data_IF_501892459677
#
_entry.id   IF_501892459677
#
_cell.length_a   1.000
_cell.length_b   1.000
_cell.length_c   1.000
_cell.angle_alpha   90.00
_cell.angle_beta   90.00
_cell.angle_gamma   90.00
#
_symmetry.space_group_name_H-M   'P 1'
#
loop_
_entity.id
_entity.type
_entity.pdbx_description
1 polymer ?
#
# COMPACT_ATOMS: atom_id res chain seq x y z
N UNK A 1 -6.12 -18.59 -16.68
CA UNK A 1 -6.58 -17.53 -16.15
C UNK A 1 -5.32 -16.14 -16.81
N UNK A 2 -6.10 -15.34 -17.27
CA UNK A 2 -5.85 -14.91 -17.89
C UNK A 2 -6.22 -13.08 -17.53
N UNK A 3 -5.07 -12.36 -17.05
CA UNK A 3 -5.34 -10.66 -16.80
C UNK A 3 -5.06 -9.89 -18.17
N UNK A 4 -6.57 -9.45 -19.03
CA UNK A 4 -5.78 -8.28 -20.07
C UNK A 4 -5.32 -6.91 -19.38
N UNK A 5 -5.11 -6.89 -19.82
CA UNK A 5 -3.60 -5.60 -19.13
C UNK A 5 -4.26 -4.64 -20.21
N UNK A 6 -4.12 -4.56 -21.49
CA UNK A 6 -4.72 -3.74 -22.18
C UNK A 6 -6.08 -3.23 -21.81
N UNK A 7 -7.13 -4.06 -21.95
CA UNK A 7 -8.93 -4.08 -21.51
C UNK A 7 -8.84 -3.67 -20.23
N UNK A 8 -7.71 -3.89 -18.86
CA UNK A 8 -7.50 -2.99 -17.69
C UNK A 8 -7.19 -1.86 -17.83
N UNK A 9 -6.69 -1.47 -18.01
CA UNK A 9 -5.70 -0.04 -18.49
C UNK A 9 -7.08 1.06 -19.33
N UNK A 10 -7.78 0.35 -19.91
CA UNK A 10 -9.08 0.94 -20.27
C UNK A 10 -9.93 1.66 -19.29
N UNK A 11 -10.43 0.47 -18.56
CA UNK A 11 -11.64 0.25 -17.84
C UNK A 11 -11.20 1.35 -16.29
N UNK A 12 -10.05 1.03 -16.12
CA UNK A 12 -9.44 1.83 -14.72
C UNK A 12 -9.19 3.23 -14.97
N UNK A 13 -9.41 4.17 -14.47
CA UNK A 13 -8.53 5.57 -14.51
C UNK A 13 -6.96 5.55 -13.84
N UNK A 14 -6.44 5.90 -14.89
CA UNK A 14 -4.98 7.00 -14.19
C UNK A 14 -5.26 7.81 -12.94
N UNK A 15 -4.52 7.34 -11.94
CA UNK A 15 -4.51 7.77 -10.45
C UNK A 15 -4.27 9.27 -10.60
N UNK A 16 -4.81 10.82 -9.88
CA UNK A 16 -4.10 11.56 -9.94
C UNK A 16 -3.22 11.81 -8.89
N UNK A 17 -3.13 10.49 -7.59
CA UNK A 17 -2.52 10.25 -6.71
C UNK A 17 -1.07 9.98 -7.18
N UNK A 18 0.07 11.02 -6.89
CA UNK A 18 1.23 10.99 -7.28
C UNK A 18 1.82 10.05 -6.55
N UNK A 19 1.75 9.35 -5.38
CA UNK A 19 2.22 7.99 -4.62
C UNK A 19 1.77 6.54 -4.74
N UNK A 20 0.56 6.71 -5.99
CA UNK A 20 -0.81 5.61 -5.86
C UNK A 20 0.16 4.34 -6.15
N UNK A 21 1.25 4.10 -6.89
CA UNK A 21 2.23 3.03 -7.19
C UNK A 21 2.71 2.28 -5.49
N UNK A 22 3.24 3.63 -5.04
CA UNK A 22 4.26 3.29 -3.19
C UNK A 22 2.88 2.94 -2.51
N UNK A 23 1.46 3.67 -2.72
CA UNK A 23 0.94 2.60 -1.26
C UNK A 23 0.07 1.70 -2.33
N UNK A 24 0.29 1.20 -3.33
CA UNK A 24 -0.44 -0.09 -3.29
C UNK A 24 0.52 -1.42 -3.30
N UNK A 25 1.98 -0.89 -3.60
CA UNK A 25 2.96 -1.72 -2.94
C UNK A 25 3.27 -2.25 -1.92
N UNK A 26 3.11 -0.99 -0.87
CA UNK A 26 3.05 -1.08 0.51
C UNK A 26 2.21 -1.94 1.19
N UNK A 27 0.59 -1.61 0.90
CA UNK A 27 -0.58 -2.05 0.62
C UNK A 27 -0.38 -3.70 0.82
N UNK A 28 0.06 -4.05 -0.32
CA UNK A 28 0.10 -5.68 -0.71
C UNK A 28 1.40 -6.20 0.01
N UNK A 29 2.30 -5.44 0.59
CA UNK A 29 3.12 -6.17 1.39
C UNK A 29 2.43 -6.32 2.53
N UNK A 30 1.93 -5.44 3.39
CA UNK A 30 1.39 -5.02 4.48
C UNK A 30 0.22 -6.43 4.69
N UNK A 31 -0.56 -6.79 3.25
CA UNK A 31 -1.55 -7.63 3.49
C UNK A 31 -1.02 -8.92 3.34
N UNK A 32 0.16 -9.32 2.62
CA UNK A 32 0.65 -10.36 2.00
C UNK A 32 1.69 -10.54 3.84
N UNK A 33 2.29 -9.85 4.82
CA UNK A 33 2.50 -10.08 5.89
C UNK A 33 1.93 -10.54 6.94
N UNK A 34 0.57 -9.68 6.56
CA UNK A 34 -0.58 -10.08 7.81
C UNK A 34 -0.79 -11.67 7.33
N UNK A 35 -0.90 -12.39 5.61
CA UNK A 35 -1.63 -13.40 5.43
C UNK A 35 -0.76 -14.63 6.09
N UNK A 36 0.68 -14.54 5.69
CA UNK A 36 1.88 -15.34 6.30
C UNK A 36 1.59 -15.26 7.75
N UNK A 37 1.54 -14.27 8.77
CA UNK A 37 1.29 -14.55 10.25
C UNK A 37 0.15 -15.13 10.77
N UNK A 38 -0.77 -15.23 9.81
CA UNK A 38 -2.19 -15.74 10.27
C UNK A 38 -1.78 -17.36 10.02
N UNK A 39 -0.82 -17.75 8.94
CA UNK A 39 -0.83 -19.44 8.63
C UNK A 39 0.49 -19.62 9.79
N UNK A 40 1.35 -18.74 9.77
CA UNK A 40 2.55 -18.75 10.73
C UNK A 40 2.75 -17.86 11.67
N UNK A 41 2.01 -18.01 12.88
CA UNK A 41 2.19 -17.09 14.04
C UNK A 41 3.83 -16.85 15.01
N UNK A 42 4.55 -17.64 14.42
CA UNK A 42 6.33 -17.10 14.66
C UNK A 42 6.77 -16.54 13.98
N UNK A 43 6.20 -15.88 12.59
CA UNK A 43 6.39 -15.03 11.64
C UNK A 43 5.88 -13.48 12.53
N UNK A 44 7.31 -12.74 13.31
CA UNK A 44 6.78 -11.61 14.39
C UNK A 44 7.64 -10.14 13.78
N UNK A 45 7.89 -10.32 12.68
CA UNK A 45 8.41 -8.92 12.47
C UNK A 45 8.34 -8.88 10.80
N UNK A 46 7.79 -7.35 10.39
CA UNK A 46 7.94 -7.44 9.11
C UNK A 46 8.74 -6.50 8.67
N UNK A 47 8.80 -6.95 7.50
CA UNK A 47 10.09 -6.12 6.77
C UNK A 47 9.33 -6.21 5.10
N UNK A 48 10.00 -4.78 5.05
CA UNK A 48 9.51 -4.16 3.39
C UNK A 48 10.55 -3.13 3.24
N UNK A 49 11.01 -3.54 2.03
CA UNK A 49 12.40 -2.31 1.37
C UNK A 49 11.63 -1.89 0.24
N UNK A 50 11.44 -0.36 -0.26
CA UNK A 50 11.02 -0.01 -1.54
C UNK A 50 12.51 0.86 -1.74
N UNK A 51 12.50 0.34 -2.92
CA UNK A 51 14.04 0.83 -3.43
C UNK A 51 13.56 1.71 -4.95
N UNK A 52 13.77 3.02 -4.95
CA UNK A 52 13.79 3.78 -6.06
C UNK A 52 15.38 4.02 -6.77
N UNK A 53 15.37 3.42 -7.90
CA UNK A 53 16.50 3.80 -8.68
C UNK A 53 16.11 4.87 -9.88
N UNK A 54 16.95 6.34 -9.78
CA UNK A 54 16.79 7.07 -10.90
C UNK A 54 18.33 7.12 -11.82
N UNK A 55 17.73 7.42 -12.49
CA UNK A 55 18.70 6.95 -14.02
C UNK A 55 18.28 8.43 -14.99
N UNK A 56 19.40 8.58 -15.70
CA UNK A 56 19.01 9.60 -16.69
C UNK A 56 18.59 9.19 -18.00
N UNK A 57 17.13 9.51 -18.76
CA UNK A 57 15.72 9.27 -19.47
C UNK A 57 16.77 9.30 -20.75
N UNK A 58 17.48 10.30 -21.12
CA UNK A 58 18.44 10.50 -22.42
C UNK A 58 20.05 10.90 -21.62
N UNK A 59 21.07 10.61 -22.15
CA UNK A 59 22.16 11.10 -22.70
C UNK A 59 22.02 12.69 -22.47
N UNK A 60 21.72 13.03 -23.36
CA UNK A 60 21.90 14.43 -23.87
C UNK A 60 20.53 15.17 -22.73
N UNK A 61 19.79 15.01 -21.72
CA UNK A 61 19.04 15.32 -20.92
C UNK A 61 19.30 15.16 -20.06
N UNK A 62 18.78 16.88 -19.05
CA UNK A 62 18.70 16.08 -17.41
C UNK A 62 17.47 15.80 -16.93
N UNK A 63 16.86 15.03 -17.98
CA UNK A 63 15.18 14.19 -17.96
C UNK A 63 15.61 13.01 -17.03
N UNK A 64 14.82 12.44 -16.00
CA UNK A 64 15.29 11.61 -15.13
C UNK A 64 14.20 10.76 -15.33
N UNK A 65 14.38 9.00 -15.61
CA UNK A 65 13.61 8.11 -15.82
C UNK A 65 13.89 7.27 -13.95
N UNK A 66 12.68 6.43 -13.87
CA UNK A 66 13.11 5.79 -12.56
C UNK A 66 12.44 4.49 -12.71
N UNK A 67 13.26 3.22 -11.70
CA UNK A 67 12.86 1.95 -11.44
C UNK A 67 11.91 1.93 -10.12
N UNK A 68 11.02 1.37 -9.85
CA UNK A 68 11.26 0.94 -8.50
C UNK A 68 11.19 -0.68 -8.28
N UNK A 69 11.54 -1.32 -6.93
CA UNK A 69 11.53 -2.62 -6.62
C UNK A 69 10.84 -2.24 -5.57
N UNK A 70 9.99 -3.30 -5.18
CA UNK A 70 9.24 -3.41 -3.27
C UNK A 70 9.57 -4.92 -3.51
N UNK A 71 10.70 -4.99 -2.26
CA UNK A 71 10.39 -6.52 -1.34
C UNK A 71 9.99 -6.76 0.20
N UNK A 72 8.64 -7.74 0.12
CA UNK A 72 8.33 -7.97 1.21
C UNK A 72 9.18 -9.37 1.25
N UNK A 73 8.66 -9.78 3.19
CA UNK A 73 8.82 -10.88 3.90
C UNK A 73 7.47 -11.72 3.92
N UNK A 74 6.07 -11.40 3.14
CA UNK A 74 4.92 -12.14 3.42
C UNK A 74 4.68 -13.46 2.97
N UNK A 75 3.73 -13.70 2.76
CA UNK A 75 3.07 -14.75 2.21
C UNK A 75 3.88 -15.73 0.85
N UNK A 76 4.26 -14.56 0.02
CA UNK A 76 4.17 -14.89 -1.23
C UNK A 76 3.75 -14.91 -2.25
N UNK A 77 3.83 -15.30 -3.62
CA UNK A 77 2.64 -15.31 -4.31
C UNK A 77 2.46 -17.27 -5.04
N UNK A 78 1.07 -17.71 -3.84
CA UNK A 78 1.50 -18.74 -4.13
C UNK A 78 -0.12 -18.87 -4.60
N UNK A 79 -0.71 -20.17 -4.75
CA UNK A 79 -1.90 -20.90 -5.37
C UNK A 79 -2.80 -19.73 -5.76
N UNK A 80 -3.87 -19.13 -4.25
CA UNK A 80 -4.70 -18.23 -4.07
C UNK A 80 -4.45 -17.21 -4.31
N UNK A 81 -3.03 -16.02 -4.41
CA UNK A 81 -2.30 -15.12 -4.26
C UNK A 81 -2.35 -15.07 -6.08
N UNK A 82 -2.01 -15.77 -6.69
CA UNK A 82 -1.68 -16.08 -8.30
C UNK A 82 -3.14 -15.97 -9.15
N UNK A 83 -3.75 -16.89 -8.19
CA UNK A 83 -5.36 -16.59 -8.90
C UNK A 83 -5.82 -15.25 -8.67
N UNK A 84 -5.79 -14.55 -7.68
CA UNK A 84 -5.73 -13.25 -7.40
C UNK A 84 -5.14 -12.21 -8.15
N UNK A 85 -4.33 -12.38 -8.63
CA UNK A 85 -3.25 -11.78 -9.29
C UNK A 85 -4.02 -11.35 -10.84
N UNK A 86 -4.03 -12.55 -11.30
CA UNK A 86 -4.38 -12.82 -12.58
C UNK A 86 -6.08 -12.20 -12.65
N UNK A 87 -7.15 -12.07 -11.54
CA UNK A 87 -8.35 -12.27 -11.75
C UNK A 87 -8.80 -10.65 -11.19
N UNK A 88 -9.47 -9.45 -12.28
CA UNK A 88 -9.82 -8.80 -12.18
C UNK A 88 -11.06 -8.67 -11.04
N UNK A 89 -11.34 -7.27 -10.46
CA UNK A 89 -12.21 -7.15 -9.62
C UNK A 89 -12.11 -8.23 -8.39
N UNK A 90 -11.02 -9.21 -7.67
CA UNK A 90 -11.40 -10.19 -7.02
C UNK A 90 -11.52 -10.06 -5.60
N UNK A 91 -12.56 -10.51 -5.04
CA UNK A 91 -12.34 -10.20 -3.41
C UNK A 91 -11.91 -11.35 -2.87
N UNK A 92 -11.01 -11.63 -3.18
CA UNK A 92 -9.93 -12.86 -2.63
C UNK A 92 -9.74 -11.92 -1.02
N UNK A 93 -9.29 -11.18 -0.89
CA UNK A 93 -8.95 -10.17 0.19
C UNK A 93 -10.04 -10.37 1.14
N UNK A 94 -10.85 -9.96 0.35
CA UNK A 94 -12.25 -9.46 1.42
C UNK A 94 -12.82 -11.02 1.84
N UNK A 95 -12.46 -12.08 1.58
CA UNK A 95 -13.16 -13.69 1.89
C UNK A 95 -12.09 -14.07 2.68
N UNK A 96 -10.65 -13.94 3.17
CA UNK A 96 -9.46 -13.62 4.25
C UNK A 96 -10.51 -12.90 5.32
N UNK A 97 -10.82 -13.78 6.33
CA UNK A 97 -10.96 -13.26 7.92
C UNK A 97 -10.12 -13.16 8.51
N UNK A 98 -9.07 -12.17 8.01
CA UNK A 98 -7.87 -11.91 8.54
C UNK A 98 -7.95 -10.28 8.89
N UNK A 99 -8.31 -9.89 10.25
CA UNK A 99 -8.39 -8.33 11.02
C UNK A 99 -7.20 -8.07 10.34
N UNK A 100 -7.19 -6.73 9.71
CA UNK A 100 -6.18 -5.92 9.17
C UNK A 100 -6.03 -5.69 7.94
N UNK A 101 -6.08 -6.87 7.14
CA UNK A 101 -6.45 -6.59 5.77
C UNK A 101 -7.28 -5.73 4.86
N UNK A 102 -6.55 -4.62 3.82
CA UNK A 102 -7.24 -3.59 3.27
C UNK A 102 -8.16 -4.68 2.53
N UNK A 103 -9.22 -3.46 2.79
CA UNK A 103 -10.33 -3.69 1.64
C UNK A 103 -9.61 -3.96 -0.39
N UNK A 104 -10.02 -4.93 -0.74
CA UNK A 104 -9.40 -4.73 -2.18
C UNK A 104 -10.76 -4.75 -3.06
N UNK A 105 -10.59 -4.05 -4.07
CA UNK A 105 -11.18 -4.06 -5.53
C UNK A 105 -10.53 -4.50 -6.54
N UNK A 106 -9.79 -5.06 -6.03
CA UNK A 106 -8.35 -5.90 -7.45
C UNK A 106 -7.66 -5.13 -8.41
N UNK A 107 -8.22 -4.28 -8.26
CA UNK A 107 -7.59 -2.80 -9.40
C UNK A 107 -6.38 -2.34 -9.11
N UNK A 108 -6.06 -1.89 -7.51
CA UNK A 108 -4.94 -1.13 -7.71
C UNK A 108 -3.89 -1.29 -8.59
N UNK A 109 -3.19 -3.17 -8.50
CA UNK A 109 -2.38 -3.03 -9.56
C UNK A 109 -2.29 -2.61 -10.85
N UNK A 110 -3.36 -2.53 -11.41
CA UNK A 110 -3.43 -1.80 -12.46
C UNK A 110 -2.65 -0.52 -13.09
N UNK A 111 -2.76 0.23 -11.85
CA UNK A 111 -1.79 1.44 -11.81
C UNK A 111 -0.03 1.12 -11.86
N UNK A 112 0.02 -0.23 -11.65
CA UNK A 112 1.50 -0.60 -11.86
C UNK A 112 1.58 -0.19 -13.74
N UNK A 113 1.24 -0.56 -14.55
CA UNK A 113 0.80 -0.70 -15.62
C UNK A 113 0.40 0.63 -16.20
N UNK A 114 -0.29 1.03 -15.45
CA UNK A 114 -0.70 3.05 -16.49
C UNK A 114 0.67 3.23 -16.47
N UNK A 115 1.74 2.95 -14.97
CA UNK A 115 3.26 4.03 -14.96
C UNK A 115 4.55 3.20 -15.62
N UNK A 116 4.10 2.09 -15.99
CA UNK A 116 5.39 1.43 -16.46
C UNK A 116 5.15 0.17 -17.07
N UNK A 117 6.20 0.21 -18.40
CA UNK A 117 5.75 -0.52 -19.30
C UNK A 117 6.36 -2.04 -19.06
N UNK A 118 7.19 -1.81 -18.15
CA UNK A 118 7.48 -4.01 -17.74
C UNK A 118 7.54 -3.94 -16.49
N UNK A 119 6.93 -4.85 -15.79
CA UNK A 119 6.67 -5.44 -14.27
C UNK A 119 7.37 -6.50 -14.01
N UNK A 120 7.87 -6.95 -13.39
CA UNK A 120 8.59 -8.31 -12.96
C UNK A 120 8.47 -8.89 -11.49
N UNK A 121 8.06 -9.85 -11.18
CA UNK A 121 7.79 -10.44 -9.64
C UNK A 121 8.77 -11.94 -9.54
N UNK A 122 9.88 -11.82 -8.60
CA UNK A 122 10.18 -12.85 -7.81
C UNK A 122 9.52 -13.20 -6.65
N UNK A 123 9.08 -14.60 -6.57
CA UNK A 123 8.16 -14.87 -5.29
C UNK A 123 8.45 -15.80 -4.86
N UNK A 124 8.61 -16.44 -3.56
CA UNK A 124 8.84 -17.47 -3.19
C UNK A 124 7.63 -17.98 -1.90
N UNK A 125 7.01 -18.62 -1.67
CA UNK A 125 6.23 -19.41 -0.75
C UNK A 125 6.27 -20.86 -0.56
N UNK A 126 5.60 -20.90 0.24
CA UNK A 126 5.20 -22.50 1.19
C UNK A 126 4.22 -22.92 0.59
N UNK A 127 4.18 -24.27 -0.06
CA UNK A 127 2.70 -25.36 0.12
C UNK A 127 2.86 -26.38 -0.10
N UNK A 128 2.73 -27.43 0.15
CA UNK A 128 2.63 -28.79 0.98
C UNK A 128 3.62 -29.49 1.50
N UNK A 129 4.32 -28.71 2.30
CA UNK A 129 5.94 -28.79 3.36
C UNK A 129 7.10 -28.34 2.42
N UNK A 130 6.75 -28.03 0.80
CA UNK A 130 7.42 -27.87 -0.48
C UNK A 130 7.81 -25.94 -0.48
N UNK A 131 9.21 -25.53 -0.60
CA UNK A 131 9.46 -24.32 -1.05
C UNK A 131 9.44 -24.03 -2.33
N UNK A 132 8.65 -23.21 -2.67
CA UNK A 132 8.42 -22.77 -4.16
C UNK A 132 8.99 -21.33 -4.66
N UNK A 133 9.68 -21.48 -5.70
CA UNK A 133 10.38 -20.00 -5.85
C UNK A 133 9.26 -19.32 -7.50
N UNK A 134 8.68 -18.35 -7.77
CA UNK A 134 7.75 -18.28 -8.64
C UNK A 134 8.19 -16.69 -9.66
N UNK A 135 8.52 -16.92 -10.80
CA UNK A 135 9.17 -15.83 -11.92
C UNK A 135 7.77 -15.64 -12.57
N UNK A 136 8.07 -14.21 -12.97
CA UNK A 136 7.03 -13.97 -14.15
C UNK A 136 7.47 -12.24 -14.41
N UNK A 137 7.42 -11.85 -15.44
CA UNK A 137 7.89 -11.13 -16.22
C UNK A 137 7.01 -10.54 -17.26
N UNK A 138 6.75 -9.13 -17.25
CA UNK A 138 5.55 -8.49 -18.44
C UNK A 138 6.35 -7.68 -19.06
N UNK A 139 6.31 -7.24 -20.31
CA UNK A 139 6.59 -5.63 -20.78
C UNK A 139 5.81 -5.58 -21.84
N UNK A 140 5.71 -4.90 -22.60
CA UNK A 140 4.68 -3.75 -23.40
C UNK A 140 5.84 -4.24 -24.59
N UNK A 141 5.40 -4.76 -25.79
CA UNK A 141 4.17 -4.44 -26.46
C UNK A 141 2.95 -6.01 -26.01
N UNK A 142 4.07 -6.41 -25.23
CA UNK A 142 2.46 -7.95 -24.53
C UNK A 142 1.33 -7.02 -23.96
N UNK A 143 -0.19 -8.08 -24.24
CA UNK A 143 -1.24 -7.30 -24.00
C UNK A 143 -1.95 -8.51 -22.38
N UNK A 144 -1.64 -9.32 -22.18
CA UNK A 144 -2.14 -9.72 -21.36
C UNK A 144 -1.03 -10.87 -20.21
N UNK A 145 -1.53 -10.92 -19.39
CA UNK A 145 -0.61 -12.42 -18.58
C UNK A 145 -1.32 -12.63 -17.82
N UNK A 146 -1.07 -14.32 -18.42
CA UNK A 146 -1.58 -15.90 -18.39
C UNK A 146 -0.44 -16.76 -17.37
N UNK A 147 -0.97 -18.18 -17.26
CA UNK A 147 -0.07 -18.98 -16.22
C UNK A 147 1.27 -19.07 -16.99
N UNK A 148 1.35 -18.99 -18.17
CA UNK A 148 2.09 -19.42 -19.11
C UNK A 148 3.44 -17.98 -18.56
N UNK A 149 2.97 -17.26 -18.75
CA UNK A 149 4.38 -16.19 -17.91
C UNK A 149 4.85 -15.90 -16.92
N UNK A 150 4.34 -17.44 -15.88
CA UNK A 150 5.00 -17.84 -14.46
C UNK A 150 6.17 -18.93 -14.55
N UNK A 151 7.19 -18.82 -14.03
CA UNK A 151 8.22 -19.84 -14.11
C UNK A 151 8.16 -20.58 -12.73
N UNK A 152 8.05 -21.63 -12.50
CA UNK A 152 8.17 -22.21 -11.31
C UNK A 152 9.49 -23.14 -10.86
N UNK A 153 10.01 -23.22 -9.66
CA UNK A 153 11.06 -23.82 -10.00
C UNK A 153 11.39 -23.70 -7.95
N UNK A 154 12.45 -24.44 -7.73
CA UNK A 154 12.69 -24.94 -5.87
C UNK A 154 13.20 -23.72 -5.76
N UNK A 155 12.48 -22.97 -4.64
CA UNK A 155 13.00 -21.89 -3.58
C UNK A 155 13.53 -22.33 -2.23
N UNK A 156 14.39 -21.24 -1.58
CA UNK A 156 15.11 -21.22 -0.27
C UNK A 156 13.98 -20.62 0.78
N UNK A 157 13.97 -21.20 1.93
CA UNK A 157 13.00 -21.01 3.30
C UNK A 157 13.64 -19.26 3.19
N UNK A 158 14.71 -19.00 3.74
CA UNK A 158 14.94 -17.65 3.80
C UNK A 158 14.80 -16.50 2.89
N UNK A 159 14.23 -17.13 1.65
CA UNK A 159 13.64 -16.33 0.30
C UNK A 159 12.16 -15.89 0.07
N UNK A 160 11.30 -16.45 1.37
CA UNK A 160 9.85 -16.66 1.52
C UNK A 160 9.27 -14.86 1.54
N UNK A 161 8.87 -14.56 0.74
CA UNK A 161 8.27 -13.24 0.51
C UNK A 161 8.16 -13.12 -1.49
N UNK A 162 8.08 -11.84 -1.87
CA UNK A 162 7.93 -11.06 -2.88
C UNK A 162 8.65 -10.12 -2.89
N UNK A 163 9.25 -9.75 -3.97
CA UNK A 163 10.15 -8.84 -4.70
C UNK A 163 9.43 -8.47 -6.16
N UNK A 164 8.75 -7.96 -6.23
CA UNK A 164 7.93 -6.79 -7.68
C UNK A 164 8.67 -5.86 -7.71
N UNK A 165 9.23 -5.53 -9.22
CA UNK A 165 9.88 -4.81 -10.03
C UNK A 165 9.48 -3.88 -10.95
N UNK A 166 9.63 -2.72 -11.07
CA UNK A 166 8.53 -1.78 -12.13
C UNK A 166 9.63 -0.85 -13.24
N UNK A 167 9.23 -1.07 -14.00
CA UNK A 167 10.38 -0.46 -14.91
C UNK A 167 9.90 0.02 -16.15
N UNK A 168 10.89 0.93 -16.68
CA UNK A 168 10.58 1.83 -17.88
C UNK A 168 9.03 2.73 -17.62
N UNK A 169 9.21 3.84 -16.85
CA UNK A 169 8.28 4.64 -16.32
C UNK A 169 8.14 5.68 -17.40
N UNK A 170 6.96 5.53 -17.43
CA UNK A 170 6.26 6.28 -18.87
C UNK A 170 6.39 7.24 -19.19
N UNK A 171 6.84 8.16 -19.79
CA UNK A 171 6.86 9.87 -20.06
C UNK A 171 5.70 10.47 -20.21
N UNK A 172 4.98 10.00 -20.45
CA UNK A 172 3.30 10.01 -20.99
C UNK A 172 2.73 10.19 -19.92
N UNK A 173 3.22 9.43 -18.59
CA UNK A 173 2.83 9.56 -16.86
C UNK A 173 3.20 10.82 -16.54
N UNK A 174 4.75 11.25 -16.59
CA UNK A 174 5.45 12.14 -16.10
C UNK A 174 4.87 13.42 -16.25
N UNK A 175 4.02 13.64 -17.68
CA UNK A 175 3.63 14.78 -17.92
C UNK A 175 2.67 15.24 -17.49
N UNK A 176 1.86 13.96 -16.81
CA UNK A 176 0.16 14.31 -16.10
C UNK A 176 0.05 14.47 -14.69
N UNK A 177 1.32 14.18 -14.28
CA UNK A 177 1.29 13.52 -12.88
C UNK A 177 2.45 14.67 -12.29
N UNK A 178 3.26 15.57 -12.45
CA UNK A 178 4.43 16.28 -12.46
C UNK A 178 4.44 16.92 -13.18
N UNK A 179 4.47 18.49 -13.02
CA UNK A 179 5.05 19.76 -13.81
C UNK A 179 5.88 19.93 -13.93
N UNK A 180 7.49 19.17 -13.11
CA UNK A 180 8.86 18.94 -13.09
C UNK A 180 8.87 17.50 -13.61
N UNK A 181 9.71 18.11 -14.70
CA UNK A 181 11.03 16.85 -15.25
C UNK A 181 12.06 15.90 -13.94
N UNK A 182 11.77 16.34 -13.08
CA UNK A 182 12.72 15.85 -11.76
C UNK A 182 11.95 15.32 -11.02
N UNK A 183 12.04 13.61 -11.26
CA UNK A 183 11.27 13.05 -10.35
C UNK A 183 12.34 12.75 -9.45
N UNK A 184 13.07 12.67 -8.48
CA UNK A 184 14.32 12.86 -7.38
C UNK A 184 13.36 13.67 -6.41
N UNK A 185 13.11 15.00 -7.05
CA UNK A 185 12.34 15.87 -5.93
C UNK A 185 11.17 15.50 -5.70
N UNK A 186 10.59 14.57 -6.00
CA UNK A 186 8.85 13.84 -5.37
C UNK A 186 8.99 12.72 -4.85
N UNK A 187 10.28 12.11 -5.14
CA UNK A 187 10.43 10.72 -4.47
C UNK A 187 11.53 10.57 -3.81
N UNK A 188 12.05 10.81 -3.05
CA UNK A 188 13.55 11.10 -1.97
C UNK A 188 12.91 10.35 -1.13
N UNK A 189 13.89 9.55 -0.17
CA UNK A 189 13.47 8.08 0.82
C UNK A 189 12.72 9.05 2.20
N UNK A 190 12.85 10.42 2.42
CA UNK A 190 12.59 11.31 3.30
C UNK A 190 10.99 11.64 3.22
N UNK A 191 10.90 12.11 2.01
CA UNK A 191 9.52 12.28 1.30
C UNK A 191 8.29 10.91 0.88
N UNK A 192 9.19 9.79 0.75
CA UNK A 192 8.32 8.82 0.57
C UNK A 192 8.46 8.36 1.96
N UNK A 193 8.52 8.24 3.29
CA UNK A 193 7.94 8.10 4.27
C UNK A 193 7.74 8.79 4.65
N UNK A 194 7.54 9.88 5.00
CA UNK A 194 6.51 11.05 5.06
C UNK A 194 4.85 10.77 4.53
N UNK A 195 5.19 10.47 3.34
CA UNK A 195 3.74 9.94 2.51
C UNK A 195 2.91 8.98 2.93
N UNK A 196 3.85 7.75 2.88
CA UNK A 196 3.53 6.49 3.21
C UNK A 196 2.91 6.80 4.95
N UNK A 197 3.73 7.34 5.81
CA UNK A 197 3.30 7.16 6.99
C UNK A 197 2.04 8.09 7.00
N UNK A 198 1.38 9.30 6.42
CA UNK A 198 0.43 9.63 6.24
C UNK A 198 -0.69 8.91 5.98
N UNK A 199 -0.38 8.33 4.52
CA UNK A 199 -1.48 7.31 3.90
C UNK A 199 -1.85 5.96 4.72
N UNK A 200 -0.60 5.30 5.15
CA UNK A 200 -1.11 4.57 6.40
C UNK A 200 -0.65 4.36 7.60
N UNK A 201 -0.65 5.50 8.16
CA UNK A 201 -0.92 5.82 9.74
C UNK A 201 -2.31 5.12 10.31
N UNK A 202 -3.28 5.24 10.27
CA UNK A 202 -4.67 5.05 10.35
C UNK A 202 -4.87 3.20 10.67
N UNK A 203 -4.05 2.64 9.91
CA UNK A 203 -3.89 1.36 9.13
C UNK A 203 -2.77 1.00 10.50
N UNK A 204 -1.78 1.39 10.55
CA UNK A 204 -0.45 0.84 11.29
C UNK A 204 -0.80 0.83 12.56
N UNK A 205 -1.38 2.34 12.47
CA UNK A 205 -1.75 2.49 14.80
C UNK A 205 -2.88 1.12 14.94
N UNK A 206 -3.74 0.71 13.52
CA UNK A 206 -5.17 0.19 14.44
C UNK A 206 -4.41 -1.52 13.81
N UNK A 207 -3.07 -1.92 13.57
CA UNK A 207 -2.63 -2.68 13.44
C UNK A 207 -1.00 -3.11 14.84
N UNK A 208 -0.95 -2.00 15.68
CA UNK A 208 -0.15 -1.98 16.60
C UNK A 208 -0.18 -3.26 17.30
N UNK A 209 -1.04 -3.73 17.95
CA UNK A 209 -1.56 -4.86 18.79
C UNK A 209 -0.83 -6.29 17.61
N UNK A 210 -1.03 -6.08 16.69
CA UNK A 210 -0.50 -7.55 15.42
C UNK A 210 0.70 -7.36 15.57
N UNK A 211 1.57 -6.00 14.90
CA UNK A 211 2.79 -5.84 14.18
C UNK A 211 3.57 -5.85 15.59
N UNK A 212 4.41 -6.86 15.88
CA UNK A 212 5.02 -7.26 17.63
C UNK A 212 6.29 -5.83 17.04
N UNK A 213 6.74 -6.06 15.63
CA UNK A 213 7.36 -5.19 15.14
C UNK A 213 7.95 -5.18 13.31
N UNK A 214 7.34 -4.02 13.22
CA UNK A 214 8.08 -4.03 11.79
C UNK A 214 8.77 -2.47 11.18
N UNK A 215 9.30 -2.50 10.16
CA UNK A 215 10.42 -1.80 9.65
C UNK A 215 10.05 -1.51 7.55
N UNK A 216 9.46 -0.39 7.10
CA UNK A 216 9.04 -0.46 6.12
C UNK A 216 10.40 1.00 5.41
N UNK A 217 11.34 0.08 4.72
CA UNK A 217 12.69 0.76 4.22
C UNK A 217 12.58 1.60 2.94
N UNK A 218 12.53 2.92 2.83
CA UNK A 218 12.58 3.55 1.56
C UNK A 218 14.36 3.73 1.22
N UNK A 219 14.21 3.51 -0.05
CA UNK A 219 16.20 3.84 -0.63
C UNK A 219 15.90 4.33 -1.99
N UNK A 220 17.00 5.09 -2.34
CA UNK A 220 16.70 5.98 -3.38
C UNK A 220 17.94 5.99 -3.83
N UNK A 221 18.48 5.50 -4.99
CA UNK A 221 19.71 6.10 -5.46
C UNK A 221 19.58 6.92 -6.43
N UNK A 222 20.74 7.70 -6.46
CA UNK A 222 20.47 8.86 -7.86
C UNK A 222 21.51 8.53 -8.67
N UNK A 223 21.87 8.77 -9.57
CA UNK A 223 23.09 8.95 -10.48
C UNK A 223 23.75 9.75 -10.22
N UNK A 224 23.61 11.61 -9.73
CA UNK A 224 24.33 12.44 -9.63
C UNK A 224 24.71 12.20 -8.17
N UNK A 225 23.59 12.18 -7.25
CA UNK A 225 23.43 12.27 -5.71
C UNK A 225 24.10 11.14 -4.92
N UNK A 226 24.05 10.01 -5.32
CA UNK A 226 24.14 8.85 -4.54
C UNK A 226 22.75 8.15 -3.69
N UNK A 227 23.20 7.26 -2.92
CA UNK A 227 22.51 6.93 -1.92
C UNK A 227 21.53 7.50 -1.04
N UNK A 228 20.08 7.45 -0.57
CA UNK A 228 19.74 8.22 0.47
C UNK A 228 18.90 7.45 0.90
N UNK A 229 18.80 6.78 2.19
CA UNK A 229 17.79 6.09 3.23
C UNK A 229 16.49 6.55 4.18
N UNK A 230 15.78 6.33 4.24
CA UNK A 230 14.94 6.34 5.43
C UNK A 230 14.24 5.22 6.03
N UNK A 231 13.75 5.02 6.77
CA UNK A 231 12.99 3.98 7.31
C UNK A 231 11.94 4.54 8.56
N UNK A 232 10.28 3.67 8.16
CA UNK A 232 9.21 4.03 8.99
C UNK A 232 9.42 3.01 10.06
N UNK A 233 9.02 3.01 10.97
CA UNK A 233 9.13 2.10 12.07
C UNK A 233 8.13 2.56 13.18
N UNK A 234 7.88 1.83 14.14
CA UNK A 234 6.81 1.76 15.26
C UNK A 234 6.74 3.10 15.89
N UNK A 235 8.22 3.83 16.11
CA UNK A 235 8.82 4.83 16.74
C UNK A 235 7.97 6.22 16.25
N UNK A 236 7.65 5.75 14.95
CA UNK A 236 7.17 6.89 14.30
C UNK A 236 5.66 7.11 14.26
N UNK A 237 4.89 6.19 14.64
CA UNK A 237 3.75 6.31 14.71
C UNK A 237 3.35 6.89 16.39
N UNK A 238 2.20 7.85 16.00
CA UNK A 238 2.05 8.57 17.35
C UNK A 238 1.38 7.92 18.33
N UNK A 239 1.44 8.42 19.85
CA UNK A 239 0.58 7.39 20.95
C UNK A 239 -0.54 8.11 20.68
N UNK A 240 -2.00 6.92 21.49
CA UNK A 240 -3.10 7.45 21.76
C UNK A 240 -3.04 8.83 23.24
N UNK A 241 -3.10 9.56 22.79
CA UNK A 241 -3.87 10.39 24.19
C UNK A 241 -4.79 10.64 24.71
N UNK A 242 -6.44 10.40 24.14
CA UNK A 242 -7.58 9.29 25.05
C UNK A 242 -7.96 8.31 24.17
N UNK A 243 -8.92 7.76 24.92
CA UNK A 243 -9.82 6.56 24.46
C UNK A 243 -11.07 6.90 24.49
N UNK A 244 -12.08 6.10 24.18
CA UNK A 244 -13.46 5.76 25.18
C UNK A 244 -13.87 5.41 23.99
N UNK A 245 -15.25 4.44 24.69
CA UNK A 245 -15.86 3.61 24.13
C UNK A 245 -17.32 4.10 23.96
N UNK A 246 -17.90 4.28 22.60
CA UNK A 246 -19.51 4.78 22.71
C UNK A 246 -20.15 4.04 21.64
N UNK A 247 -21.29 3.90 22.98
CA UNK A 247 -22.34 2.98 22.14
C UNK A 247 -23.03 3.20 21.76
N UNK A 248 -23.65 3.06 20.44
CA UNK A 248 -24.76 3.17 18.97
C UNK A 248 -26.07 2.51 19.34
N UNK A 249 -27.19 2.98 19.59
CA UNK A 249 -28.29 2.07 19.47
C UNK A 249 -28.59 2.45 18.02
N UNK A 250 -28.53 0.76 17.82
CA UNK A 250 -29.21 0.76 16.21
C UNK A 250 -30.87 0.98 15.56
N UNK A 251 -30.72 1.86 15.14
CA UNK A 251 -32.12 2.19 14.72
C UNK A 251 -32.90 2.13 13.48
N UNK A 252 -34.05 1.24 13.17
CA UNK A 252 -35.19 1.58 12.08
C UNK A 252 -34.80 2.62 11.14
N UNK A 253 -34.16 2.21 9.94
CA UNK A 253 -33.71 3.35 8.64
C UNK A 253 -35.21 4.10 8.27
N UNK A 254 -36.03 3.17 8.00
CA UNK A 254 -37.73 3.68 8.08
C UNK A 254 -38.36 4.07 8.89
N UNK A 255 -38.46 3.77 10.05
CA UNK A 255 -39.19 4.38 11.19
C UNK A 255 -38.38 4.89 12.31
N UNK A 256 -37.01 5.48 12.34
CA UNK A 256 -36.33 5.78 13.31
C UNK A 256 -36.69 4.73 14.59
N UNK A 257 -37.38 3.89 14.73
CA UNK A 257 -37.20 3.18 16.24
C UNK A 257 -36.15 2.52 16.64
N UNK A 258 -35.79 2.40 17.99
CA UNK A 258 -34.65 1.48 18.12
C UNK A 258 -35.48 0.00 18.16
N UNK A 259 -34.09 -0.72 17.39
CA UNK A 259 -34.11 -2.09 17.22
C UNK A 259 -34.00 -3.15 18.60
N UNK A 260 -32.87 -2.06 19.58
CA UNK A 260 -32.84 -3.42 20.75
C UNK A 260 -31.42 -3.39 20.57
N UNK A 261 -30.59 -3.31 19.60
CA UNK A 261 -29.51 -3.99 19.34
C UNK A 261 -28.41 -2.68 19.40
N UNK A 262 -27.30 -2.46 20.35
CA UNK A 262 -26.21 -2.01 19.95
C UNK A 262 -25.07 -2.02 19.07
N UNK A 263 -24.17 -0.95 18.98
CA UNK A 263 -23.26 -1.43 17.95
C UNK A 263 -21.81 -0.50 18.84
N UNK A 264 -21.00 -1.14 19.47
CA UNK A 264 -19.52 -0.57 20.28
C UNK A 264 -18.95 0.09 19.22
N UNK A 265 -18.38 1.48 19.51
CA UNK A 265 -17.12 1.71 18.39
C UNK A 265 -16.30 2.87 19.58
N UNK A 266 -14.71 1.79 19.05
CA UNK A 266 -13.49 2.87 19.59
C UNK A 266 -13.20 3.93 19.28
N UNK A 267 -13.70 4.97 19.71
CA UNK A 267 -13.06 6.61 19.44
C UNK A 267 -11.53 6.55 19.98
N UNK A 268 -10.24 6.84 19.64
CA UNK A 268 -9.12 6.99 19.70
C UNK A 268 -8.70 8.26 19.15
N UNK A 269 -8.16 8.61 20.11
CA UNK A 269 -7.49 10.40 19.52
C UNK A 269 -6.04 10.17 19.43
N UNK A 270 -5.44 10.96 18.93
CA UNK A 270 -3.83 10.91 18.76
C UNK A 270 -3.69 12.83 18.17
N UNK A 271 -3.06 13.53 19.22
CA UNK A 271 -1.92 14.67 18.46
C UNK A 271 -0.79 14.28 17.98
N UNK A 272 -0.77 14.75 16.69
CA UNK A 272 0.17 14.88 15.54
C UNK A 272 0.93 16.13 15.56
N UNK A 273 2.01 15.84 15.50
CA UNK A 273 2.98 17.05 15.43
C UNK A 273 3.08 17.12 13.65
N UNK A 274 2.70 18.79 13.58
CA UNK A 274 2.75 19.13 12.15
C UNK A 274 3.52 18.86 11.27
N UNK A 275 5.03 19.39 11.87
CA UNK A 275 5.93 18.87 11.13
C UNK A 275 6.04 17.76 10.93
N UNK A 276 5.98 16.45 11.50
CA UNK A 276 6.07 15.04 11.20
C UNK A 276 5.34 14.71 10.58
N UNK A 277 4.05 14.80 10.36
CA UNK A 277 2.82 14.62 9.83
C UNK A 277 2.71 15.38 8.32
N UNK A 278 3.34 16.58 8.69
CA UNK A 278 2.37 17.18 7.43
C UNK A 278 1.17 17.46 6.72
N UNK A 279 0.37 17.21 7.91
CA UNK A 279 -1.22 16.85 7.83
C UNK A 279 -1.78 18.68 7.17
N UNK A 280 -2.43 19.12 6.29
CA UNK A 280 -2.84 20.33 6.30
C UNK A 280 -4.28 20.09 7.08
N UNK A 281 -4.51 19.50 8.02
CA UNK A 281 -5.66 20.15 9.27
C UNK A 281 -6.18 18.16 9.63
N UNK A 282 -7.18 18.75 11.23
CA UNK A 282 -7.17 17.67 11.87
C UNK A 282 -8.70 17.11 10.79
N UNK A 283 -8.25 15.53 11.37
CA UNK A 283 -9.15 14.54 10.21
C UNK A 283 -10.03 13.45 11.26
N UNK A 284 -10.90 13.42 11.17
CA UNK A 284 -12.09 12.20 12.24
C UNK A 284 -12.45 11.32 10.71
N UNK A 285 -11.76 9.95 10.49
CA UNK A 285 -12.23 9.08 9.85
C UNK A 285 -12.69 7.59 10.69
N UNK A 286 -13.73 7.47 9.69
CA UNK A 286 -14.24 5.79 10.44
C UNK A 286 -13.11 4.86 9.52
N UNK A 287 -12.72 4.23 10.48
CA UNK A 287 -12.06 2.11 10.65
C UNK A 287 -12.78 1.03 10.21
N UNK A 288 -12.39 0.58 9.42
CA UNK A 288 -13.27 -0.29 9.49
C UNK A 288 -11.84 -1.98 9.60
N UNK A 289 -11.74 -2.95 9.99
CA UNK A 289 -10.85 -3.87 9.82
C UNK A 289 -9.42 -2.55 10.03
N UNK A 290 -9.17 -1.85 11.00
CA UNK A 290 -8.02 -0.87 10.95
C UNK A 290 -7.44 -0.20 10.24
N UNK A 291 -8.74 -0.12 8.23
CA UNK A 291 -8.73 0.47 7.29
C UNK A 291 -9.57 1.60 7.22
N UNK A 292 -9.03 2.45 7.30
CA UNK A 292 -10.09 4.17 6.90
C UNK A 292 -10.71 3.73 5.76
N UNK A 293 -12.05 3.60 6.07
CA UNK A 293 -13.49 3.51 4.90
C UNK A 293 -14.12 4.69 4.39
N UNK A 294 -13.85 5.93 5.38
CA UNK A 294 -14.32 6.98 5.09
C UNK A 294 -14.05 8.28 5.91
N UNK A 295 -13.52 9.09 5.49
CA UNK A 295 -13.16 10.84 5.83
C UNK A 295 -14.63 10.92 6.38
N UNK A 296 -14.75 11.80 7.69
CA UNK A 296 -16.27 12.39 7.87
C UNK A 296 -15.71 13.67 8.59
N UNK A 297 -14.70 14.30 8.60
CA UNK A 297 -14.34 15.77 9.03
C UNK A 297 -15.03 16.42 8.75
N UNK A 298 -15.43 16.52 7.06
CA UNK A 298 -16.53 17.73 6.98
C UNK A 298 -17.98 17.59 7.27
N UNK A 299 -18.51 16.27 7.89
CA UNK A 299 -19.37 16.19 8.97
C UNK A 299 -19.67 16.80 10.11
N UNK A 300 -18.35 16.74 11.05
CA UNK A 300 -17.91 17.46 12.49
C UNK A 300 -17.60 18.29 12.59
N UNK A 301 -16.53 18.61 11.55
CA UNK A 301 -15.66 19.98 11.77
C UNK A 301 -16.02 20.69 11.09
N UNK A 302 -17.16 21.90 10.95
CA UNK A 302 -17.69 22.59 9.78
C UNK A 302 -17.32 23.56 9.68
N UNK A 303 -16.55 24.22 10.56
CA UNK A 303 -15.64 25.52 10.06
C UNK A 303 -14.35 25.02 9.12
N UNK A 304 -13.50 26.02 8.78
CA UNK A 304 -12.23 25.90 8.78
C UNK A 304 -10.99 26.12 9.54
N UNK A 305 -11.51 26.93 10.81
CA UNK A 305 -10.98 27.65 11.82
C UNK A 305 -10.89 25.98 12.89
N UNK A 306 -11.89 24.85 12.80
CA UNK A 306 -12.17 24.19 13.49
C UNK A 306 -11.62 22.74 12.91
N UNK A 307 -10.98 23.20 11.80
CA UNK A 307 -10.43 22.09 10.81
C UNK A 307 -8.91 22.10 11.21
N UNK A 308 -8.05 23.61 11.16
CA UNK A 308 -7.14 23.72 11.45
C UNK A 308 -6.54 23.89 12.83
N UNK A 309 -7.19 24.05 13.99
CA UNK A 309 -6.81 24.16 15.11
C UNK A 309 -7.01 22.91 15.91
N UNK A 310 -5.34 22.38 15.94
CA UNK A 310 -5.60 21.21 16.80
C UNK A 310 -5.63 21.11 18.22
N UNK A 311 -6.18 22.24 18.89
CA UNK A 311 -6.60 22.14 20.31
C UNK A 311 -8.20 22.27 20.75
N UNK A 312 -9.02 22.40 19.38
CA UNK A 312 -10.57 22.31 19.62
C UNK A 312 -10.64 20.67 19.89
N UNK A 313 -10.92 20.11 20.36
CA UNK A 313 -11.81 18.41 20.52
C UNK A 313 -12.77 18.73 19.79
#
# INVERSE_FOLDING_TARGET
MTLDIRGSIKNTKLSSNLYVVFEELVSNAIDSFLIRKHSDPSVVSMRVEVAVDFSPADMLEDRETMTISCKDNGCGLGEEPLKAFLTMDTSYKDDLSISGIGKCKGAGRIQFFHHFSAVSIDSTYRQGGDVIRCEMRYSEPQKQIDTDNFRFGSGSEDAIGTTLRLEQFKESVLVRITHSEVLSSYFSASILKKQMLVAFLQRLVGLDTRLDDFEINFITHHWKNGKQTDSLRRSDLPTVTAERVVEVKELDAVTGNDLGTHQSFKLSHYQLDADQYDLPKNAIAFCAKSSPVRDITARYLRTRSEQNNPLNP
#
